data_IF_826420608911
#
_entry.id   IF_826420608911
#
_cell.length_a   1.000
_cell.length_b   1.000
_cell.length_c   1.000
_cell.angle_alpha   90.00
_cell.angle_beta   90.00
_cell.angle_gamma   90.00
#
_symmetry.space_group_name_H-M   'P 1'
#
loop_
_entity.id
_entity.type
_entity.pdbx_description
1 polymer ?
#
# COMPACT_ATOMS: atom_id res chain seq x y z
N UNK A 1 -41.94 35.75 22.35
CA UNK A 1 -40.21 35.96 22.00
C UNK A 1 -39.02 34.37 22.25
N UNK A 2 -40.23 33.72 23.06
CA UNK A 2 -39.43 32.67 23.83
C UNK A 2 -39.28 31.41 22.69
N UNK A 3 -39.81 31.13 21.83
CA UNK A 3 -39.33 30.37 20.91
C UNK A 3 -38.12 31.06 20.06
N UNK A 4 -37.81 31.96 19.48
CA UNK A 4 -36.40 32.35 19.16
C UNK A 4 -35.13 31.78 20.03
N UNK A 5 -35.33 31.96 21.18
CA UNK A 5 -33.98 32.28 22.13
C UNK A 5 -33.72 30.63 21.87
N UNK A 6 -34.53 29.34 21.88
CA UNK A 6 -34.35 27.76 21.81
C UNK A 6 -33.59 27.58 20.74
N UNK A 7 -33.78 28.28 19.81
CA UNK A 7 -33.42 27.74 18.63
C UNK A 7 -32.27 28.67 18.61
N UNK A 8 -31.36 29.78 18.96
CA UNK A 8 -30.21 30.03 18.47
C UNK A 8 -29.55 29.25 19.98
N UNK A 9 -29.89 29.18 20.99
CA UNK A 9 -29.13 28.10 22.40
C UNK A 9 -29.28 26.42 21.39
N UNK A 10 -29.98 25.81 20.90
CA UNK A 10 -30.08 24.97 20.59
C UNK A 10 -28.86 24.83 19.12
N UNK A 11 -28.28 25.63 18.33
CA UNK A 11 -27.84 25.59 17.36
C UNK A 11 -26.49 26.07 17.65
N UNK A 12 -26.42 26.58 18.66
CA UNK A 12 -24.62 27.11 19.39
C UNK A 12 -24.07 25.58 20.22
N UNK A 13 -25.22 25.12 21.00
CA UNK A 13 -24.76 23.81 21.08
C UNK A 13 -24.43 22.66 20.07
N UNK A 14 -25.25 22.84 18.81
CA UNK A 14 -24.98 21.84 17.66
C UNK A 14 -23.39 22.57 17.44
N UNK A 15 -22.87 23.72 17.11
CA UNK A 15 -21.68 23.96 16.91
C UNK A 15 -20.62 23.23 17.80
N UNK A 16 -21.05 23.36 19.22
CA UNK A 16 -20.08 22.73 19.79
C UNK A 16 -19.65 21.53 19.77
N UNK A 17 -20.21 20.81 19.27
CA UNK A 17 -20.07 19.31 19.53
C UNK A 17 -19.26 19.26 17.35
N UNK A 18 -19.14 20.23 17.33
CA UNK A 18 -18.05 20.22 15.67
C UNK A 18 -16.62 20.05 16.12
N UNK A 19 -16.14 19.01 16.79
CA UNK A 19 -14.43 19.11 17.20
C UNK A 19 -13.97 18.98 15.23
N UNK A 20 -13.15 20.41 14.40
CA UNK A 20 -12.55 20.01 13.35
C UNK A 20 -11.23 19.35 14.13
N UNK A 21 -11.28 18.43 14.40
CA UNK A 21 -10.01 17.57 14.04
C UNK A 21 -8.93 17.56 12.85
N UNK A 22 -8.19 18.91 12.59
CA UNK A 22 -7.26 18.78 11.67
C UNK A 22 -5.95 17.67 11.85
N UNK A 23 -6.23 17.01 10.76
CA UNK A 23 -5.68 15.44 11.27
C UNK A 23 -3.79 15.70 11.10
N UNK A 24 -2.24 15.73 11.33
CA UNK A 24 -1.26 16.11 11.44
C UNK A 24 -0.97 15.37 10.26
N UNK A 25 -0.43 15.96 9.24
CA UNK A 25 0.32 14.73 8.08
C UNK A 25 1.83 15.01 8.18
N UNK A 26 2.67 16.19 8.54
CA UNK A 26 3.85 15.99 8.94
C UNK A 26 4.53 16.56 10.62
N UNK A 27 5.64 16.07 10.73
CA UNK A 27 6.03 16.19 11.93
C UNK A 27 7.27 16.58 12.24
N UNK A 28 7.60 17.57 12.52
CA UNK A 28 9.34 18.32 12.96
C UNK A 28 10.27 17.92 14.01
N UNK A 29 11.39 18.48 14.32
CA UNK A 29 11.76 17.75 15.71
C UNK A 29 11.53 17.49 16.78
N UNK A 30 10.39 18.77 17.09
CA UNK A 30 9.83 18.83 18.30
C UNK A 30 8.62 17.95 18.64
N UNK A 31 8.42 17.25 17.32
CA UNK A 31 7.10 16.08 17.64
C UNK A 31 7.41 15.31 17.35
N UNK A 32 6.81 14.01 17.55
CA UNK A 32 6.98 12.81 17.48
C UNK A 32 5.73 12.06 17.46
N UNK A 33 5.51 10.51 16.93
CA UNK A 33 4.20 9.97 16.76
C UNK A 33 4.72 8.64 17.61
N UNK A 34 3.44 8.64 18.65
CA UNK A 34 3.32 7.64 19.61
C UNK A 34 2.37 6.24 19.07
N UNK A 35 2.25 5.12 19.83
CA UNK A 35 2.25 4.49 19.50
C UNK A 35 -0.01 4.98 20.31
N UNK A 36 -0.58 4.45 19.45
CA UNK A 36 -2.01 5.21 19.12
C UNK A 36 -2.19 6.16 18.46
N UNK A 37 -0.76 7.09 18.14
CA UNK A 37 -1.58 8.36 17.48
C UNK A 37 -1.03 7.85 16.03
N UNK A 38 -1.40 8.95 15.15
CA UNK A 38 -1.00 8.62 13.53
C UNK A 38 -0.80 9.94 12.95
N UNK A 39 -0.29 9.97 11.64
CA UNK A 39 -0.20 11.13 11.25
C UNK A 39 -1.22 10.79 9.77
N UNK A 40 -2.07 11.69 8.71
CA UNK A 40 -2.97 11.21 8.09
C UNK A 40 -2.57 12.39 6.76
N UNK A 41 -2.55 11.54 5.63
CA UNK A 41 -2.31 12.93 4.32
C UNK A 41 -3.74 14.02 4.55
N UNK A 42 -3.13 14.92 4.06
CA UNK A 42 -3.65 15.92 3.74
C UNK A 42 -5.35 15.77 3.43
N UNK A 43 -5.53 14.99 2.15
CA UNK A 43 -6.73 14.33 1.43
C UNK A 43 -7.34 13.01 1.94
N UNK A 44 -6.81 12.79 3.41
CA UNK A 44 -7.46 11.68 4.60
C UNK A 44 -7.09 10.75 4.30
N UNK A 45 -6.67 10.28 2.57
CA UNK A 45 -6.77 9.17 2.02
C UNK A 45 -5.43 7.76 2.79
N UNK A 46 -4.68 8.40 2.97
CA UNK A 46 -3.36 7.46 4.00
C UNK A 46 -3.38 8.47 5.53
N UNK A 47 -2.59 6.81 5.98
CA UNK A 47 -2.81 7.02 7.82
C UNK A 47 -1.76 5.88 7.93
N UNK A 48 -0.39 7.00 8.69
CA UNK A 48 0.71 6.22 9.06
C UNK A 48 0.36 5.93 10.61
N UNK A 49 0.86 5.13 10.92
CA UNK A 49 0.76 4.90 12.61
C UNK A 49 1.44 3.48 12.86
N UNK A 50 1.65 2.59 13.78
CA UNK A 50 1.88 1.63 14.63
C UNK A 50 0.55 0.70 14.85
N UNK A 51 1.13 -0.57 14.74
CA UNK A 51 -0.21 -1.72 13.72
C UNK A 51 0.43 -2.88 15.02
N UNK A 52 -0.91 -4.05 14.41
CA UNK A 52 0.23 -4.73 15.41
C UNK A 52 -0.71 -5.98 14.09
N UNK A 53 0.14 -7.16 13.30
CA UNK A 53 -0.45 -8.29 12.67
C UNK A 53 -2.01 -8.67 13.19
N UNK A 54 -2.35 -9.93 12.65
CA UNK A 54 -3.58 -10.61 13.10
C UNK A 54 -2.86 -11.51 14.03
N UNK A 55 -3.06 -12.11 14.86
CA UNK A 55 -2.59 -13.07 16.31
C UNK A 55 -1.42 -13.08 16.51
N UNK A 56 -0.62 -11.58 16.86
CA UNK A 56 0.47 -11.03 17.35
C UNK A 56 0.40 -9.74 18.36
N UNK A 57 1.39 -9.51 19.69
CA UNK A 57 1.38 -8.42 20.22
C UNK A 57 2.42 -7.61 19.21
N UNK A 58 3.19 -8.39 18.51
CA UNK A 58 4.71 -7.16 17.85
C UNK A 58 3.22 -6.18 17.54
N UNK A 59 4.61 -4.95 17.03
CA UNK A 59 4.47 -3.77 16.86
C UNK A 59 5.41 -3.31 15.67
N UNK A 60 4.68 -2.65 14.62
CA UNK A 60 5.05 -2.73 13.34
C UNK A 60 4.84 -0.52 13.28
N UNK A 61 5.85 -0.34 12.67
CA UNK A 61 5.23 1.10 11.82
C UNK A 61 4.43 0.84 10.28
N UNK A 62 3.58 1.30 9.76
CA UNK A 62 2.92 1.23 8.43
C UNK A 62 2.46 2.32 8.26
N UNK A 63 2.44 1.88 6.60
CA UNK A 63 1.11 3.36 5.87
C UNK A 63 -0.03 1.99 5.40
N UNK A 64 -1.08 2.63 5.21
CA UNK A 64 -2.23 1.96 4.85
C UNK A 64 -3.02 2.79 4.23
N UNK A 65 -4.01 2.58 3.21
CA UNK A 65 -4.93 3.40 2.51
C UNK A 65 -5.98 3.19 3.11
N UNK A 66 -7.00 4.66 3.85
CA UNK A 66 -8.14 4.40 4.31
C UNK A 66 -9.59 4.55 3.54
N UNK A 67 -9.04 4.69 2.36
CA UNK A 67 -10.23 4.48 1.66
C UNK A 67 -10.84 2.69 1.40
N UNK A 68 -10.09 1.98 1.34
CA UNK A 68 -10.01 0.40 1.82
C UNK A 68 -10.60 0.36 2.92
N UNK A 69 -11.55 -0.72 2.82
CA UNK A 69 -12.41 -1.05 3.64
C UNK A 69 -11.43 -2.03 4.71
N UNK A 70 -10.96 -2.75 4.03
CA UNK A 70 -9.58 -3.91 4.52
C UNK A 70 -8.56 -2.90 5.22
N UNK A 71 -8.18 -3.07 6.22
CA UNK A 71 -6.67 -2.34 6.20
C UNK A 71 -5.36 -2.78 5.72
N UNK A 72 -5.19 -2.48 4.39
CA UNK A 72 -4.33 -2.66 3.25
C UNK A 72 -3.29 -1.99 3.68
N UNK A 73 -2.20 -2.59 4.68
CA UNK A 73 -0.86 -1.79 4.58
C UNK A 73 -0.29 -1.78 3.82
N UNK A 74 0.00 -1.13 3.42
CA UNK A 74 0.98 -0.48 1.50
C UNK A 74 2.35 -1.08 1.92
N UNK A 75 2.76 -0.27 3.07
CA UNK A 75 4.34 0.04 3.52
C UNK A 75 4.44 -0.45 5.00
N UNK A 76 5.72 -1.11 5.65
CA UNK A 76 6.09 -1.58 6.69
C UNK A 76 8.33 -1.03 7.08
N UNK A 77 7.74 -0.13 7.89
CA UNK A 77 9.67 0.60 8.52
C UNK A 77 10.37 -0.71 8.62
N UNK A 78 9.68 -1.33 10.11
CA UNK A 78 10.33 -1.89 11.10
C UNK A 78 10.52 -3.29 10.77
N UNK A 79 10.21 -4.21 10.03
CA UNK A 79 9.74 -5.28 9.82
C UNK A 79 10.92 -6.45 9.75
N UNK A 80 12.11 -5.79 9.99
CA UNK A 80 13.73 -6.72 10.46
C UNK A 80 13.59 -6.45 12.13
N UNK A 81 12.76 -5.82 12.70
CA UNK A 81 13.00 -5.74 13.55
C UNK A 81 11.85 -5.22 14.78
N UNK A 82 10.85 -6.04 14.90
CA UNK A 82 9.70 -5.45 15.64
C UNK A 82 9.60 -4.93 17.40
N UNK A 83 8.62 -4.43 17.30
CA UNK A 83 8.81 -3.88 18.86
C UNK A 83 7.75 -4.97 19.79
N UNK A 84 8.70 -4.73 20.87
CA UNK A 84 7.47 -6.11 21.47
C UNK A 84 6.47 -5.81 22.55
N UNK A 85 6.18 -4.59 22.55
CA UNK A 85 5.34 -3.53 23.55
C UNK A 85 4.75 -2.37 22.81
N UNK A 86 3.56 -1.75 23.08
CA UNK A 86 3.35 -0.80 22.73
C UNK A 86 4.16 0.93 23.11
N UNK A 87 5.43 0.36 23.22
CA UNK A 87 6.52 2.15 23.20
C UNK A 87 7.07 2.42 22.26
N UNK A 88 6.67 2.26 21.32
CA UNK A 88 6.94 2.36 19.90
C UNK A 88 7.22 3.70 19.84
N UNK A 89 7.69 4.80 19.28
CA UNK A 89 7.99 6.33 19.15
C UNK A 89 8.59 6.29 17.95
N UNK A 90 7.83 7.06 16.72
CA UNK A 90 8.70 7.92 15.82
C UNK A 90 9.24 9.10 15.86
N UNK A 91 10.29 9.31 15.77
CA UNK A 91 10.65 11.15 15.63
C UNK A 91 11.85 11.53 14.59
N UNK A 92 12.27 12.58 14.75
CA UNK A 92 13.01 13.11 13.98
C UNK A 92 14.41 13.18 14.97
N UNK A 93 15.65 12.66 15.10
CA UNK A 93 16.28 12.79 15.70
C UNK A 93 17.48 14.32 15.52
N UNK A 94 18.25 14.53 16.74
CA UNK A 94 18.98 15.36 16.89
C UNK A 94 20.07 15.19 15.38
N UNK A 95 20.54 14.84 14.96
CA UNK A 95 21.00 14.65 13.41
C UNK A 95 19.97 14.87 11.83
N UNK A 96 18.82 14.92 12.29
CA UNK A 96 17.97 15.03 10.85
C UNK A 96 17.39 13.70 10.68
N UNK A 97 17.85 12.68 10.96
CA UNK A 97 16.98 11.34 10.40
C UNK A 97 15.73 10.74 11.04
N UNK A 98 15.00 10.57 10.67
CA UNK A 98 13.43 9.90 10.72
C UNK A 98 14.05 8.72 11.55
N UNK A 99 13.74 8.34 12.81
CA UNK A 99 14.01 6.80 14.30
C UNK A 99 12.98 6.52 14.17
N UNK A 100 12.53 5.49 14.51
CA UNK A 100 11.74 4.63 15.43
C UNK A 100 12.48 3.61 16.59
N UNK A 101 12.04 4.80 17.61
CA UNK A 101 12.82 4.04 19.11
C UNK A 101 11.48 3.14 20.03
N UNK A 102 11.73 2.35 20.37
CA UNK A 102 11.44 1.45 21.37
C UNK A 102 12.11 1.49 22.85
N UNK A 103 11.20 1.23 23.88
CA UNK A 103 10.83 1.76 25.15
C UNK A 103 12.38 2.97 25.46
N UNK A 104 12.02 4.37 24.72
CA UNK A 104 12.55 5.10 24.51
C UNK A 104 14.34 5.01 24.24
N UNK A 105 14.91 3.94 23.92
CA UNK A 105 16.30 3.90 24.39
C UNK A 105 16.89 3.00 23.12
N UNK A 106 15.89 2.15 21.98
CA UNK A 106 16.42 1.48 21.57
C UNK A 106 15.84 1.74 20.33
N UNK A 107 16.76 1.80 19.07
CA UNK A 107 16.34 2.38 17.79
C UNK A 107 15.99 0.97 17.07
N UNK A 108 15.10 0.91 16.79
CA UNK A 108 14.82 -0.44 15.92
C UNK A 108 14.41 -0.14 14.38
N UNK A 109 14.66 1.16 14.05
CA UNK A 109 14.82 1.44 12.23
C UNK A 109 15.40 3.05 12.54
N UNK A 110 15.92 3.28 11.28
CA UNK A 110 16.23 4.81 10.98
C UNK A 110 16.29 4.79 9.47
N UNK A 111 16.20 6.04 8.84
CA UNK A 111 16.37 6.43 7.50
C UNK A 111 17.92 6.94 7.52
N UNK A 112 18.24 6.51 6.31
CA UNK A 112 19.93 6.60 5.62
C UNK A 112 19.78 7.86 4.51
N UNK A 113 20.48 8.98 4.61
CA UNK A 113 20.42 10.17 4.09
C UNK A 113 21.74 10.33 3.71
N UNK A 114 22.35 10.50 2.83
CA UNK A 114 23.63 11.35 2.83
C UNK A 114 23.83 13.13 2.80
N UNK A 115 22.95 13.22 2.82
CA UNK A 115 22.29 14.88 3.00
C UNK A 115 21.91 15.21 4.43
N UNK A 116 22.63 16.09 5.23
CA UNK A 116 21.36 16.78 6.85
C UNK A 116 20.63 17.72 6.04
N UNK A 117 19.57 17.33 6.43
CA UNK A 117 18.57 18.63 6.59
C UNK A 117 18.80 19.53 7.56
N UNK A 118 18.63 21.23 7.22
CA UNK A 118 18.62 22.22 8.16
C UNK A 118 17.46 22.22 8.93
N UNK A 119 16.40 22.32 8.20
CA UNK A 119 14.72 22.14 9.05
C UNK A 119 14.11 20.83 8.64
N UNK A 120 14.46 19.83 9.09
CA UNK A 120 13.97 18.31 8.45
C UNK A 120 12.70 18.27 9.00
N UNK A 121 11.57 17.81 7.71
CA UNK A 121 10.11 17.62 7.91
C UNK A 121 10.27 16.19 7.78
N UNK A 122 8.91 15.43 8.26
CA UNK A 122 9.06 13.99 8.13
C UNK A 122 7.39 14.47 7.45
N UNK A 123 7.16 13.88 6.72
CA UNK A 123 5.15 14.51 6.02
C UNK A 123 5.23 13.45 5.54
N UNK A 124 3.87 12.62 5.42
CA UNK A 124 3.32 11.82 4.93
C UNK A 124 2.24 12.53 3.54
N UNK A 125 2.87 12.23 2.05
CA UNK A 125 1.94 12.77 0.92
C UNK A 125 0.45 12.45 0.50
N UNK A 126 -0.45 12.40 -0.27
CA UNK A 126 -1.41 12.21 -0.63
C UNK A 126 -1.31 10.95 -1.80
N UNK A 127 -0.28 11.26 -1.99
CA UNK A 127 0.24 9.78 -3.02
C UNK A 127 0.46 8.34 -2.33
N UNK A 128 0.55 8.96 -0.79
CA UNK A 128 0.91 7.66 0.19
C UNK A 128 2.23 7.26 0.80
N UNK A 129 3.41 8.16 0.20
CA UNK A 129 4.69 8.46 0.50
C UNK A 129 5.01 8.78 1.78
N UNK A 130 6.03 8.44 2.36
CA UNK A 130 6.74 8.83 3.60
C UNK A 130 7.87 9.83 3.03
N UNK A 131 8.10 10.81 3.39
CA UNK A 131 8.67 11.61 2.51
C UNK A 131 10.01 11.85 4.14
N UNK A 132 11.25 12.52 3.74
CA UNK A 132 11.87 13.50 4.92
C UNK A 132 12.59 14.14 3.71
N UNK A 133 12.39 15.68 4.14
CA UNK A 133 12.27 17.01 3.33
C UNK A 133 13.37 17.75 4.16
N UNK A 134 14.09 18.73 3.52
CA UNK A 134 14.59 20.13 4.04
C UNK A 134 12.86 20.98 3.73
N UNK A 135 12.65 21.61 4.84
CA UNK A 135 11.84 23.14 4.96
C UNK A 135 12.30 23.91 4.06
N UNK A 136 13.59 24.43 3.68
CA UNK A 136 14.09 25.83 3.17
C UNK A 136 13.65 25.84 1.93
N UNK A 137 13.82 23.88 1.45
CA UNK A 137 13.37 23.52 -0.11
C UNK A 137 11.96 23.69 -0.63
N UNK A 138 10.88 23.91 0.08
CA UNK A 138 9.79 24.18 -0.06
C UNK A 138 9.19 22.66 -0.39
N UNK A 139 7.96 22.73 -1.32
CA UNK A 139 7.93 21.64 -1.74
C UNK A 139 8.25 21.29 -3.33
N UNK A 140 9.14 22.16 -3.43
CA UNK A 140 10.20 21.79 -4.45
C UNK A 140 10.11 20.29 -5.37
N UNK A 141 9.94 18.97 -4.26
CA UNK A 141 9.77 18.47 -4.66
C UNK A 141 11.36 17.04 -4.65
N UNK A 142 12.47 18.31 -3.95
CA UNK A 142 13.30 17.59 -3.77
C UNK A 142 13.56 17.02 -2.30
N UNK A 143 13.68 15.44 -1.98
CA UNK A 143 13.36 14.58 -0.89
C UNK A 143 15.44 14.12 -0.38
N UNK A 144 15.10 14.03 0.77
CA UNK A 144 16.12 13.37 1.34
C UNK A 144 16.48 12.08 1.51
N UNK A 145 15.01 11.66 2.00
CA UNK A 145 14.49 10.47 1.72
C UNK A 145 13.40 9.81 1.72
N UNK A 146 12.56 8.78 0.58
CA UNK A 146 11.02 8.57 0.60
C UNK A 146 10.81 7.14 0.50
N UNK A 147 9.83 7.21 1.10
CA UNK A 147 9.44 5.14 1.30
C UNK A 147 8.84 4.87 -0.46
N UNK A 148 9.34 3.75 -0.65
CA UNK A 148 9.16 2.99 -1.88
C UNK A 148 10.44 3.33 -3.09
N UNK A 149 11.05 4.46 -2.46
CA UNK A 149 12.84 3.64 -3.62
C UNK A 149 12.74 2.55 -3.85
N UNK A 150 12.94 1.97 -4.88
CA UNK A 150 12.99 0.41 -5.27
C UNK A 150 14.41 -0.46 -5.36
N UNK A 151 14.86 -1.14 -5.15
CA UNK A 151 15.55 -2.18 -4.05
C UNK A 151 17.20 -2.59 -5.10
N UNK A 152 17.76 -3.07 -4.47
CA UNK A 152 18.94 -3.80 -4.63
C UNK A 152 20.28 -2.32 -3.93
N UNK A 153 20.68 -2.88 -3.37
CA UNK A 153 22.01 -2.11 -2.72
C UNK A 153 22.45 -1.72 -1.15
N UNK A 154 21.78 -1.68 -0.49
CA UNK A 154 22.30 -1.10 0.85
C UNK A 154 21.70 -1.98 1.75
N UNK A 155 22.92 -2.64 2.39
CA UNK A 155 22.77 -3.79 3.96
C UNK A 155 22.59 -2.64 4.82
N UNK A 156 21.08 -2.82 5.21
CA UNK A 156 21.36 -1.84 6.61
C UNK A 156 19.60 -1.62 6.68
N UNK A 157 18.39 -2.44 7.21
CA UNK A 157 17.15 -2.12 7.63
C UNK A 157 16.05 -1.55 6.29
N UNK A 158 16.14 -2.11 4.98
CA UNK A 158 15.33 -1.66 4.32
C UNK A 158 13.88 -1.97 4.46
N UNK A 159 12.85 -0.83 4.64
CA UNK A 159 11.94 -1.15 4.50
C UNK A 159 11.08 -1.70 3.13
N UNK A 160 9.96 -2.69 3.81
CA UNK A 160 9.38 -3.55 2.79
C UNK A 160 8.12 -2.98 1.98
N UNK A 161 7.58 -2.74 0.77
CA UNK A 161 6.64 -2.44 0.28
C UNK A 161 5.90 -4.21 0.71
N UNK A 162 4.80 -3.60 1.57
CA UNK A 162 3.83 -5.23 2.04
C UNK A 162 2.99 -4.59 1.05
N UNK A 163 2.37 -5.54 0.51
CA UNK A 163 0.66 -5.59 0.21
C UNK A 163 0.03 -6.34 1.33
N UNK A 164 -0.19 -6.18 2.42
CA UNK A 164 -0.68 -6.72 3.93
C UNK A 164 -2.08 -6.71 3.54
N UNK A 165 -3.10 -7.71 2.34
CA UNK A 165 -4.18 -8.25 2.68
C UNK A 165 -3.93 -9.22 3.68
N UNK A 166 -4.85 -9.17 4.33
CA UNK A 166 -4.31 -10.06 5.93
C UNK A 166 -5.34 -11.37 5.52
N UNK A 167 -4.80 -12.24 4.38
CA UNK A 167 -4.76 -13.74 4.61
C UNK A 167 -3.95 -14.26 3.52
N UNK A 168 -3.42 -15.12 3.09
CA UNK A 168 -3.20 -16.10 2.26
C UNK A 168 -4.43 -16.05 1.66
N UNK A 169 -4.81 -15.27 0.52
CA UNK A 169 -5.75 -15.53 -0.42
C UNK A 169 -5.26 -16.18 -1.55
N UNK A 170 -6.40 -16.86 -1.79
CA UNK A 170 -5.53 -18.44 -2.58
C UNK A 170 -5.27 -17.99 -3.96
N UNK A 171 -5.37 -16.84 -3.87
CA UNK A 171 -4.65 -16.32 -5.43
C UNK A 171 -3.49 -15.57 -5.81
N UNK A 172 -2.91 -15.19 -4.55
CA UNK A 172 -1.33 -15.39 -4.09
C UNK A 172 -0.32 -16.45 -4.29
N UNK A 173 -1.02 -17.68 -4.34
CA UNK A 173 -0.32 -18.76 -4.71
C UNK A 173 -0.07 -18.88 -6.16
N UNK A 174 1.17 -19.31 -6.55
CA UNK A 174 1.56 -19.13 -7.47
C UNK A 174 0.96 -20.16 -8.57
N UNK A 175 0.44 -20.05 -9.78
CA UNK A 175 -0.54 -20.95 -10.64
C UNK A 175 -1.37 -21.76 -9.94
N UNK A 176 -2.29 -21.04 -9.05
CA UNK A 176 -3.66 -21.23 -8.11
C UNK A 176 -4.70 -21.33 -9.55
N UNK A 177 -5.08 -20.97 -10.43
CA UNK A 177 -5.80 -21.01 -11.36
C UNK A 177 -5.19 -21.62 -12.66
N UNK A 178 -4.11 -22.16 -12.78
CA UNK A 178 -3.74 -22.91 -13.92
C UNK A 178 -3.40 -21.72 -15.09
N UNK A 179 -2.94 -22.70 -16.11
CA UNK A 179 -2.78 -21.64 -17.68
C UNK A 179 -4.00 -21.00 -17.83
N UNK A 180 -4.01 -19.64 -18.95
CA UNK A 180 -5.21 -18.58 -18.77
C UNK A 180 -6.46 -18.81 -18.43
N UNK A 181 -6.11 -18.97 -16.36
CA UNK A 181 -6.90 -18.61 -15.74
C UNK A 181 -6.41 -17.31 -14.85
N UNK A 182 -8.07 -16.28 -14.42
CA UNK A 182 -7.32 -15.80 -13.63
C UNK A 182 -7.83 -15.88 -12.52
N UNK A 183 -7.18 -14.99 -11.45
CA UNK A 183 -7.58 -15.45 -10.14
C UNK A 183 -8.61 -13.86 -9.46
N UNK A 184 -9.65 -14.28 -8.77
CA UNK A 184 -10.21 -12.54 -8.44
C UNK A 184 -11.00 -13.27 -7.22
N UNK A 185 -10.76 -12.65 -6.36
CA UNK A 185 -10.95 -12.97 -4.99
C UNK A 185 -12.44 -12.50 -5.15
N UNK A 186 -13.60 -14.03 -4.92
CA UNK A 186 -15.22 -13.31 -5.03
C UNK A 186 -15.45 -14.37 -4.22
N UNK A 187 -16.95 -14.32 -3.74
CA UNK A 187 -17.59 -15.60 -2.77
C UNK A 187 -17.85 -16.81 -3.50
N UNK A 188 -18.10 -16.57 -4.85
CA UNK A 188 -18.69 -17.79 -5.60
C UNK A 188 -17.66 -18.27 -6.46
N UNK A 189 -16.60 -17.94 -7.06
CA UNK A 189 -15.82 -18.67 -8.03
C UNK A 189 -14.52 -18.12 -8.01
N UNK A 190 -13.34 -18.51 -7.62
CA UNK A 190 -12.05 -17.96 -7.45
C UNK A 190 -11.45 -17.79 -8.21
N UNK A 191 -11.38 -18.99 -9.26
CA UNK A 191 -10.71 -18.64 -10.68
C UNK A 191 -11.54 -18.58 -12.15
N UNK A 192 -11.79 -18.09 -12.92
CA UNK A 192 -11.99 -17.71 -14.10
C UNK A 192 -11.19 -17.71 -15.22
N UNK A 193 -11.62 -18.48 -16.50
CA UNK A 193 -11.06 -18.41 -17.66
C UNK A 193 -10.90 -16.83 -18.22
N UNK A 194 -10.20 -16.83 -19.04
CA UNK A 194 -9.66 -15.48 -19.64
C UNK A 194 -10.76 -15.79 -21.18
N UNK A 195 -11.21 -14.52 -21.32
CA UNK A 195 -12.11 -14.39 -22.34
C UNK A 195 -11.79 -15.30 -24.24
N UNK A 196 -12.88 -16.05 -24.42
CA UNK A 196 -12.33 -16.89 -25.26
C UNK A 196 -11.30 -18.13 -24.57
N UNK A 197 -11.45 -18.18 -23.84
CA UNK A 197 -10.94 -19.86 -23.09
C UNK A 197 -12.00 -20.47 -22.31
N UNK A 198 -11.98 -21.53 -22.26
CA UNK A 198 -12.42 -22.89 -21.40
C UNK A 198 -11.78 -23.26 -20.20
N UNK A 199 -12.56 -24.10 -19.59
CA UNK A 199 -11.56 -24.95 -18.91
C UNK A 199 -11.19 -26.11 -19.45
N UNK A 200 -9.84 -27.01 -19.39
CA UNK A 200 -9.50 -27.95 -20.10
C UNK A 200 -10.62 -28.87 -19.58
N UNK A 201 -11.21 -29.12 -18.09
CA UNK A 201 -11.63 -30.29 -17.27
C UNK A 201 -12.66 -29.32 -16.70
N UNK A 202 -14.06 -29.30 -17.15
CA UNK A 202 -14.82 -28.68 -16.93
C UNK A 202 -15.68 -29.20 -15.44
N UNK A 203 -15.59 -30.81 -15.56
CA UNK A 203 -15.92 -31.33 -14.16
C UNK A 203 -15.23 -31.07 -13.02
N UNK A 204 -13.72 -30.99 -13.09
CA UNK A 204 -13.59 -30.66 -12.11
C UNK A 204 -12.84 -29.53 -11.62
N UNK A 205 -13.04 -28.27 -12.34
CA UNK A 205 -13.21 -27.00 -12.27
C UNK A 205 -14.84 -26.71 -11.38
N UNK A 206 -15.92 -27.34 -11.82
CA UNK A 206 -16.77 -27.59 -10.75
C UNK A 206 -16.69 -27.84 -9.61
N UNK A 207 -15.53 -28.67 -9.09
CA UNK A 207 -14.93 -29.07 -7.89
C UNK A 207 -14.06 -28.31 -7.25
N UNK A 208 -13.58 -27.14 -8.12
CA UNK A 208 -12.56 -26.03 -7.49
C UNK A 208 -11.27 -26.52 -7.64
N UNK A 209 -11.35 -27.33 -8.91
CA UNK A 209 -9.77 -27.61 -9.10
C UNK A 209 -9.21 -27.09 -10.71
N UNK A 210 -8.37 -25.96 -10.29
CA UNK A 210 -8.49 -25.18 -11.01
C UNK A 210 -6.67 -25.68 -11.80
N UNK A 211 -6.14 -26.38 -11.98
CA UNK A 211 -4.35 -26.61 -11.86
C UNK A 211 -4.34 -26.77 -13.61
N UNK A 212 -5.04 -27.66 -14.02
CA UNK A 212 -4.94 -27.38 -15.52
C UNK A 212 -5.38 -26.66 -16.28
N UNK A 213 -6.05 -25.47 -15.87
CA UNK A 213 -5.55 -24.28 -16.35
C UNK A 213 -7.20 -24.41 -17.75
N UNK A 214 -6.57 -23.20 -18.61
CA UNK A 214 -8.17 -23.03 -19.35
C UNK A 214 -7.48 -23.50 -21.17
N UNK A 215 -8.04 -23.91 -21.67
CA UNK A 215 -7.73 -23.70 -23.56
C UNK A 215 -8.68 -22.84 -24.22
N UNK A 216 -8.14 -22.82 -25.08
CA UNK A 216 -8.82 -21.57 -26.31
C UNK A 216 -9.71 -22.74 -27.00
N UNK A 217 -10.95 -21.70 -27.33
CA UNK A 217 -11.78 -22.46 -27.75
C UNK A 217 -11.95 -22.32 -28.97
N UNK A 218 -10.97 -21.61 -29.35
CA UNK A 218 -10.70 -21.85 -31.11
C UNK A 218 -8.73 -21.88 -31.55
N UNK A 219 -8.76 -22.21 -32.11
CA UNK A 219 -7.33 -22.34 -32.57
C UNK A 219 -7.12 -21.22 -33.57
N UNK A 220 -6.03 -20.94 -32.98
CA UNK A 220 -5.51 -19.19 -33.90
C UNK A 220 -5.06 -19.63 -35.57
N UNK A 221 -5.12 -18.99 -36.57
CA UNK A 221 -4.97 -18.92 -38.03
C UNK A 221 -4.09 -17.84 -38.15
N UNK A 222 -2.63 -17.62 -37.88
CA UNK A 222 -1.97 -16.46 -38.04
C UNK A 222 -2.04 -15.39 -39.12
N UNK A 223 -2.73 -15.89 -40.04
CA UNK A 223 -2.78 -15.14 -41.60
C UNK A 223 -4.01 -14.20 -41.33
N UNK A 224 -5.46 -14.15 -40.58
CA UNK A 224 -6.47 -13.17 -40.58
C UNK A 224 -6.86 -12.73 -39.13
N UNK A 225 -6.48 -11.66 -38.87
CA UNK A 225 -7.31 -10.59 -38.08
C UNK A 225 -7.37 -11.28 -36.48
N UNK A 226 -6.56 -11.94 -36.22
CA UNK A 226 -6.32 -12.33 -34.43
C UNK A 226 -6.10 -10.82 -33.72
N UNK A 227 -7.43 -10.40 -33.13
CA UNK A 227 -7.07 -9.41 -32.18
C UNK A 227 -6.16 -9.68 -30.84
N UNK A 228 -6.33 -8.50 -29.79
CA UNK A 228 -5.62 -8.50 -28.39
C UNK A 228 -6.61 -7.98 -27.68
N UNK A 229 -7.18 -8.66 -26.79
CA UNK A 229 -7.81 -8.38 -25.23
C UNK A 229 -7.09 -7.66 -24.38
N UNK A 230 -7.58 -6.57 -24.20
CA UNK A 230 -6.78 -6.03 -23.19
C UNK A 230 -7.64 -5.99 -22.02
N UNK A 231 -6.78 -6.40 -21.00
CA UNK A 231 -7.31 -6.42 -19.35
C UNK A 231 -5.83 -5.44 -18.85
N UNK A 232 -6.76 -4.79 -18.22
CA UNK A 232 -6.42 -3.32 -16.72
C UNK A 232 -7.16 -4.26 -15.58
N UNK A 233 -6.11 -3.73 -14.76
CA UNK A 233 -5.62 -4.18 -13.38
C UNK A 233 -5.48 -5.33 -12.95
N UNK A 234 -4.97 -6.48 -14.06
CA UNK A 234 -4.40 -7.83 -13.58
C UNK A 234 -3.05 -7.57 -13.15
N UNK A 235 -2.39 -8.53 -12.35
CA UNK A 235 -1.41 -9.12 -12.24
C UNK A 235 -0.19 -9.51 -13.45
N UNK A 236 1.04 -8.81 -14.07
CA UNK A 236 1.76 -9.81 -14.87
C UNK A 236 1.67 -10.84 -14.88
N UNK A 237 1.35 -11.83 -16.13
CA UNK A 237 2.10 -13.42 -15.73
C UNK A 237 3.66 -13.54 -15.59
N UNK A 238 3.70 -14.45 -15.24
CA UNK A 238 5.44 -15.14 -14.99
C UNK A 238 6.15 -14.47 -16.68
N UNK A 239 7.28 -13.32 -16.67
CA UNK A 239 7.89 -12.94 -17.80
C UNK A 239 8.82 -13.53 -17.89
N UNK A 240 9.38 -14.89 -17.51
CA UNK A 240 10.72 -15.93 -17.95
C UNK A 240 10.74 -15.58 -19.25
N UNK A 241 9.94 -15.81 -20.04
CA UNK A 241 9.99 -15.72 -21.65
C UNK A 241 9.56 -14.46 -22.34
N UNK A 242 9.33 -13.31 -21.18
CA UNK A 242 8.80 -12.63 -22.14
C UNK A 242 10.41 -11.25 -22.41
N UNK A 243 9.95 -10.16 -23.15
CA UNK A 243 10.78 -9.22 -23.33
C UNK A 243 9.92 -7.74 -23.89
N UNK A 244 10.37 -6.94 -22.65
CA UNK A 244 10.09 -5.66 -22.84
C UNK A 244 10.27 -4.67 -24.25
N UNK A 245 9.67 -4.30 -25.00
CA UNK A 245 9.90 -3.32 -26.02
C UNK A 245 10.11 -1.63 -25.01
N UNK A 246 11.29 -1.25 -25.92
CA UNK A 246 11.78 0.13 -24.93
C UNK A 246 10.37 1.03 -25.83
N UNK A 247 9.29 0.92 -25.30
CA UNK A 247 8.16 2.38 -25.87
C UNK A 247 6.73 2.05 -25.45
N UNK A 248 6.70 1.24 -23.88
CA UNK A 248 5.45 0.56 -23.22
C UNK A 248 5.75 1.54 -21.48
N UNK A 249 6.38 2.73 -21.78
CA UNK A 249 6.41 3.24 -20.22
C UNK A 249 5.78 4.42 -19.93
N UNK A 250 4.27 3.90 -20.54
CA UNK A 250 3.92 5.41 -19.39
C UNK A 250 2.58 5.08 -19.45
N UNK A 251 2.18 4.02 -19.02
CA UNK A 251 0.93 3.28 -18.54
C UNK A 251 0.77 2.52 -17.73
N UNK A 252 0.15 2.01 -16.85
CA UNK A 252 -0.30 0.81 -16.16
C UNK A 252 0.22 -0.62 -16.71
N UNK A 253 0.58 -1.71 -16.22
CA UNK A 253 0.62 -2.68 -16.35
C UNK A 253 0.07 -3.41 -17.66
N UNK A 254 0.13 -3.62 -18.62
CA UNK A 254 -0.83 -4.17 -19.49
C UNK A 254 -0.47 -4.99 -20.09
N UNK A 255 -1.28 -6.60 -19.98
CA UNK A 255 -1.64 -7.92 -20.65
C UNK A 255 -2.08 -7.46 -21.99
N UNK A 256 -1.52 -7.41 -23.05
CA UNK A 256 -1.91 -8.08 -24.23
C UNK A 256 -2.07 -9.39 -24.51
N UNK A 257 -3.11 -10.62 -24.73
CA UNK A 257 -3.10 -11.82 -24.70
C UNK A 257 -4.18 -11.63 -26.33
N UNK A 258 -3.14 -12.56 -27.26
CA UNK A 258 -3.43 -12.57 -28.36
C UNK A 258 -5.04 -14.10 -28.66
N UNK A 259 -5.76 -13.05 -29.06
CA UNK A 259 -7.02 -13.85 -29.26
C UNK A 259 -7.39 -14.74 -30.54
#
# INVERSE_FOLDING_TARGET
MDNICFVFVGIHLLFSIIKFSTAIDAITQTQFVSDGSSLTSKDGSFKLGFFSPANSSYRFLGIWNRKIPLRTVSWVANVHKPINDSSGILMINSSGNAVILSQNTTVVWYTSSSKQAVNPILQLLDSGKLVLRDGKDGNSGIFLWQSFDHPIGTVGLSARRVSLSASEDACDSYGHCGAYGVCTISELQVCKCLKGFKPISPETWEQAEYRQGCERNKTLKCQNNNGFIKYVGLKLPDTKNAWVSQGMEKHLPTVLQEM
#
